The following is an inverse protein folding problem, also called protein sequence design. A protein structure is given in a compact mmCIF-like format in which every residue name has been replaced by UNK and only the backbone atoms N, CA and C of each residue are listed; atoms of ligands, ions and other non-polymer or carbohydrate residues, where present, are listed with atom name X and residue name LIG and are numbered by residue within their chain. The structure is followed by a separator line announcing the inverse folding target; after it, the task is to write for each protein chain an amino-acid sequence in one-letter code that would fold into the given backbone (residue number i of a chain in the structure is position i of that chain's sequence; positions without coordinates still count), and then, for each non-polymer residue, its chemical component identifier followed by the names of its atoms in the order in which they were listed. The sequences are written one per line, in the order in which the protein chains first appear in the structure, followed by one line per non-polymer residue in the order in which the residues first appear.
data_IF_633318219540
#
_entry.id   IF_633318219540
#
_cell.length_a   1.000
_cell.length_b   1.000
_cell.length_c   1.000
_cell.angle_alpha   90.00
_cell.angle_beta   90.00
_cell.angle_gamma   90.00
#
_symmetry.space_group_name_H-M   'P 1'
#
loop_
_entity.id
_entity.type
_entity.pdbx_description
1 polymer ?
#
# COMPACT_ATOMS: atom_id res chain seq x y z
N UNK A 1 -18.57 -53.90 -13.58
CA UNK A 1 -18.40 -53.52 -12.93
C UNK A 1 -16.72 -52.44 -12.29
N UNK A 2 -17.43 -51.44 -13.02
CA UNK A 2 -16.11 -50.39 -13.20
C UNK A 2 -15.88 -49.10 -12.66
N UNK A 3 -14.65 -49.32 -11.32
CA UNK A 3 -14.38 -48.16 -10.69
C UNK A 3 -14.11 -46.92 -10.58
N UNK A 4 -14.92 -45.71 -10.88
CA UNK A 4 -14.22 -44.52 -11.02
C UNK A 4 -13.82 -43.72 -10.03
N UNK A 5 -12.04 -43.98 -10.24
CA UNK A 5 -11.18 -43.00 -9.28
C UNK A 5 -11.35 -41.73 -9.90
N UNK A 6 -11.57 -41.00 -8.83
CA UNK A 6 -11.33 -39.18 -9.21
C UNK A 6 -10.49 -38.66 -8.66
N UNK A 7 -9.49 -38.50 -9.58
CA UNK A 7 -8.64 -37.54 -9.21
C UNK A 7 -8.80 -36.27 -8.66
N UNK A 8 -8.82 -35.01 -7.63
CA UNK A 8 -8.37 -34.30 -6.95
C UNK A 8 -7.44 -33.97 -7.49
N UNK A 9 -6.70 -32.92 -8.52
CA UNK A 9 -5.66 -32.24 -8.54
C UNK A 9 -5.39 -30.99 -8.23
N UNK A 10 -4.65 -31.24 -7.32
CA UNK A 10 -4.47 -29.30 -6.36
C UNK A 10 -3.66 -28.62 -7.71
N UNK A 11 -4.06 -27.97 -8.01
CA UNK A 11 -2.89 -26.56 -9.11
C UNK A 11 -2.49 -25.88 -7.71
N UNK A 12 -1.32 -25.51 -7.78
CA UNK A 12 -0.45 -24.20 -7.08
C UNK A 12 -0.35 -23.41 -8.53
N UNK A 13 -0.99 -22.72 -8.06
CA UNK A 13 -1.00 -21.42 -9.13
C UNK A 13 0.02 -20.12 -8.40
N UNK A 14 1.35 -19.78 -8.80
CA UNK A 14 2.16 -18.70 -8.39
C UNK A 14 1.66 -17.19 -9.09
N UNK A 15 1.85 -16.44 -8.04
CA UNK A 15 1.30 -14.91 -8.46
C UNK A 15 2.50 -14.47 -8.40
N UNK A 16 2.91 -13.93 -9.46
CA UNK A 16 4.11 -13.13 -9.40
C UNK A 16 3.54 -11.58 -8.98
N UNK A 17 4.36 -11.20 -7.73
CA UNK A 17 3.82 -9.47 -7.16
C UNK A 17 4.72 -8.90 -7.45
N UNK A 18 4.47 -8.06 -8.60
CA UNK A 18 5.02 -6.88 -8.77
C UNK A 18 5.25 -6.14 -7.84
N UNK A 19 6.69 -5.49 -7.31
CA UNK A 19 7.03 -4.54 -6.44
C UNK A 19 6.61 -3.33 -7.14
N UNK A 20 5.52 -2.79 -5.79
CA UNK A 20 4.92 -0.88 -6.36
C UNK A 20 6.33 0.06 -6.89
N UNK A 21 6.29 0.75 -7.70
CA UNK A 21 7.15 1.34 -8.21
C UNK A 21 7.85 2.42 -6.80
N UNK A 22 8.97 3.31 -6.26
CA UNK A 22 9.06 3.77 -5.48
C UNK A 22 8.76 5.18 -5.49
N UNK A 23 6.96 5.64 -4.38
CA UNK A 23 6.66 6.82 -4.52
C UNK A 23 8.06 8.09 -4.49
N UNK A 24 7.51 8.86 -5.50
CA UNK A 24 8.15 10.21 -5.82
C UNK A 24 8.25 11.00 -4.27
N UNK A 25 9.33 11.50 -3.61
CA UNK A 25 9.65 12.23 -2.85
C UNK A 25 8.41 13.92 -2.65
N UNK A 26 7.49 14.35 -2.04
CA UNK A 26 6.90 15.15 -2.18
C UNK A 26 6.65 15.45 -0.61
N UNK A 27 6.18 16.92 -0.83
CA UNK A 27 6.21 17.77 0.98
C UNK A 27 4.73 18.09 0.89
N UNK A 28 3.81 18.20 1.62
CA UNK A 28 2.42 18.37 2.00
C UNK A 28 2.38 19.54 3.41
N UNK A 29 1.53 20.35 3.18
CA UNK A 29 1.28 21.23 4.61
C UNK A 29 0.67 20.54 4.99
N UNK A 30 1.11 20.63 6.70
CA UNK A 30 0.21 20.19 8.07
C UNK A 30 -0.72 20.82 8.11
N UNK A 31 -2.18 20.28 8.20
CA UNK A 31 -3.20 21.11 7.81
C UNK A 31 -3.71 20.83 9.24
N UNK A 32 -3.13 19.75 9.67
CA UNK A 32 -3.75 18.72 10.96
C UNK A 32 -4.31 20.20 11.95
N UNK A 33 -4.83 20.93 12.84
CA UNK A 33 -4.90 21.82 14.31
C UNK A 33 -4.08 21.04 15.73
N UNK A 34 -4.27 19.84 15.48
CA UNK A 34 -3.89 19.11 16.45
C UNK A 34 -2.23 18.80 16.64
N UNK A 35 -1.57 19.31 15.41
CA UNK A 35 -0.65 18.95 15.18
C UNK A 35 0.71 19.73 16.25
N UNK A 36 2.14 19.19 16.82
CA UNK A 36 2.98 20.13 16.97
C UNK A 36 3.22 20.77 15.63
N UNK A 37 3.52 20.44 14.82
CA UNK A 37 4.10 20.82 13.26
C UNK A 37 3.32 21.26 12.26
N UNK A 38 2.08 22.16 13.19
CA UNK A 38 1.09 22.44 12.47
C UNK A 38 1.55 23.41 11.29
N UNK A 39 1.21 23.84 9.91
CA UNK A 39 1.78 24.73 9.00
C UNK A 39 3.16 24.58 8.62
N UNK A 40 3.79 23.41 8.99
CA UNK A 40 5.09 23.15 8.19
C UNK A 40 4.91 22.13 7.09
N UNK A 41 5.93 22.04 6.50
CA UNK A 41 6.10 20.99 5.46
C UNK A 41 6.30 19.41 6.03
N UNK A 42 5.70 19.21 5.43
CA UNK A 42 6.02 17.30 6.03
C UNK A 42 6.56 16.47 4.69
N UNK A 43 7.60 15.35 4.59
CA UNK A 43 7.63 14.58 3.66
C UNK A 43 7.60 12.80 3.94
N UNK A 44 7.01 12.00 3.05
CA UNK A 44 6.74 11.08 3.84
C UNK A 44 7.72 10.10 4.32
N UNK A 45 8.96 10.89 3.78
CA UNK A 45 10.36 10.32 4.37
C UNK A 45 10.48 10.66 5.87
N UNK A 46 10.14 11.53 6.42
CA UNK A 46 10.26 12.19 7.64
C UNK A 46 9.39 11.21 8.70
N UNK A 47 8.80 9.71 7.97
CA UNK A 47 8.09 8.90 9.06
C UNK A 47 8.75 7.39 8.32
N UNK A 48 9.87 7.16 7.67
CA UNK A 48 10.46 6.23 7.54
C UNK A 48 10.87 5.03 8.97
N UNK A 49 10.45 4.13 8.18
CA UNK A 49 10.41 3.24 9.59
C UNK A 49 9.12 2.85 10.19
N UNK A 50 7.72 4.19 10.00
CA UNK A 50 7.07 3.98 10.36
C UNK A 50 5.32 3.54 9.51
N UNK A 51 4.31 3.20 10.26
CA UNK A 51 3.04 2.91 9.34
C UNK A 51 2.52 4.20 9.24
N UNK A 52 2.76 4.58 7.99
CA UNK A 52 1.56 5.89 7.48
C UNK A 52 0.89 5.17 5.85
N UNK A 53 -0.03 6.44 6.09
CA UNK A 53 -1.31 6.36 5.61
C UNK A 53 -1.45 7.96 4.79
N UNK A 54 -1.29 7.56 3.16
CA UNK A 54 -1.57 8.98 2.76
C UNK A 54 -3.25 8.78 1.94
N UNK A 55 -3.88 9.95 1.77
CA UNK A 55 -4.82 9.74 1.47
C UNK A 55 -4.91 10.95 -0.14
N UNK A 56 -4.91 10.67 -1.10
CA UNK A 56 -5.12 11.63 -1.93
C UNK A 56 -6.35 11.71 -2.50
N UNK A 57 -7.16 12.94 -2.67
CA UNK A 57 -8.23 12.64 -3.31
C UNK A 57 -8.46 14.00 -4.72
N UNK A 58 -8.90 14.32 -5.56
CA UNK A 58 -9.17 15.20 -6.18
C UNK A 58 -10.44 16.07 -6.01
N UNK A 59 -10.84 17.18 -6.04
CA UNK A 59 -11.81 17.99 -5.98
C UNK A 59 -12.28 18.24 -7.38
N UNK A 60 -13.42 17.37 -7.96
CA UNK A 60 -13.75 17.36 -9.22
C UNK A 60 -14.59 18.97 -9.25
#
# INVERSE_FOLDING_TARGET
MSRLIWNLGLSLVATVSWASAPVSDFHLLDANPNSERRSAQVSPRDYLLQVSGYYFGAAG
#
